data_IF_071972754692
#
_entry.id   IF_071972754692
#
_cell.length_a   1.000
_cell.length_b   1.000
_cell.length_c   1.000
_cell.angle_alpha   90.00
_cell.angle_beta   90.00
_cell.angle_gamma   90.00
#
_symmetry.space_group_name_H-M   'P 1'
#
loop_
_entity.id
_entity.type
_entity.pdbx_description
1 polymer ?
#
# COMPACT_ATOMS: atom_id res chain seq x y z
N UNK A 1 -11.20 -14.66 15.13
CA UNK A 1 -12.08 -13.60 13.99
C UNK A 1 -11.16 -12.39 13.86
N UNK A 2 -9.96 -12.62 12.85
CA UNK A 2 -9.39 -11.22 12.67
C UNK A 2 -10.27 -10.19 11.42
N UNK A 3 -10.02 -8.84 11.41
CA UNK A 3 -10.16 -8.15 10.71
C UNK A 3 -9.25 -7.40 9.99
N UNK A 4 -9.03 -6.88 8.28
CA UNK A 4 -7.95 -5.81 7.83
C UNK A 4 -8.81 -4.93 7.85
N UNK A 5 -7.74 -4.03 7.55
CA UNK A 5 -7.47 -2.46 7.15
C UNK A 5 -6.44 -2.46 6.40
N UNK A 6 -6.91 -1.17 5.57
CA UNK A 6 -6.20 -0.58 4.34
C UNK A 6 -7.09 0.67 4.02
N UNK A 7 -5.97 1.51 2.53
CA UNK A 7 -6.56 2.36 2.01
C UNK A 7 -6.34 1.82 0.06
N UNK A 8 -6.96 2.30 -0.08
CA UNK A 8 -7.18 1.95 -1.47
C UNK A 8 -7.39 3.71 -2.28
N UNK A 9 -6.71 4.16 -3.35
CA UNK A 9 -6.29 5.96 -3.81
C UNK A 9 -7.77 5.75 -5.23
N UNK A 10 -8.84 6.09 -5.29
CA UNK A 10 -9.89 6.47 -6.45
C UNK A 10 -10.01 8.13 -6.68
N UNK A 11 -10.48 8.16 -7.60
CA UNK A 11 -9.68 7.55 -9.06
C UNK A 11 -8.50 6.91 -9.40
N UNK A 12 -8.29 5.73 -9.89
CA UNK A 12 -6.53 5.30 -10.05
C UNK A 12 -5.48 6.18 -10.69
N UNK A 13 -4.57 5.95 -9.68
CA UNK A 13 -3.62 6.88 -10.54
C UNK A 13 -2.77 6.57 -11.87
N UNK A 14 -3.33 7.48 -12.57
CA UNK A 14 -2.62 7.49 -14.37
C UNK A 14 -1.46 7.58 -14.59
N UNK A 15 -0.94 7.57 -16.26
CA UNK A 15 0.63 7.67 -16.21
C UNK A 15 0.65 9.40 -16.70
N UNK A 16 -0.25 10.16 -16.03
CA UNK A 16 0.22 11.64 -16.52
C UNK A 16 1.12 11.98 -15.15
N UNK A 17 1.67 13.25 -15.53
CA UNK A 17 2.80 13.55 -14.68
C UNK A 17 2.54 14.00 -13.62
N UNK A 18 1.00 14.46 -13.47
CA UNK A 18 0.73 15.05 -12.02
C UNK A 18 0.90 13.89 -10.78
N UNK A 19 0.04 12.62 -10.92
CA UNK A 19 -0.28 11.23 -10.55
C UNK A 19 1.41 10.35 -10.43
N UNK A 20 2.43 10.54 -11.32
CA UNK A 20 3.70 10.26 -11.32
C UNK A 20 4.27 11.29 -10.14
N UNK A 21 4.29 12.90 -10.40
CA UNK A 21 4.64 13.23 -9.71
C UNK A 21 4.23 13.29 -7.52
N UNK A 22 2.99 13.05 -7.58
CA UNK A 22 2.54 13.06 -6.53
C UNK A 22 2.79 11.30 -5.85
N UNK A 23 3.04 10.80 -6.50
CA UNK A 23 3.19 9.24 -6.46
C UNK A 23 4.83 9.02 -5.92
N UNK A 24 5.82 9.95 -6.69
CA UNK A 24 7.02 9.94 -6.50
C UNK A 24 7.49 10.74 -4.91
N UNK A 25 6.88 11.35 -4.71
CA UNK A 25 6.55 12.82 -3.58
C UNK A 25 6.15 11.71 -2.22
N UNK A 26 4.98 10.76 -2.74
CA UNK A 26 4.64 9.66 -1.62
C UNK A 26 5.67 8.35 -1.14
N UNK A 27 6.97 8.05 -2.21
CA UNK A 27 7.59 7.04 -1.87
C UNK A 27 8.25 7.85 -0.89
N UNK A 28 8.82 8.80 -1.47
CA UNK A 28 10.06 9.80 -1.01
C UNK A 28 9.92 10.10 1.03
N UNK A 29 8.33 10.61 0.67
CA UNK A 29 7.92 10.54 2.32
C UNK A 29 8.04 9.20 2.77
N UNK A 30 7.48 8.19 2.81
CA UNK A 30 7.82 6.70 3.02
C UNK A 30 9.21 6.16 3.20
N UNK A 31 10.06 6.82 2.67
CA UNK A 31 11.55 6.52 2.21
C UNK A 31 12.18 7.30 3.56
N UNK A 32 11.63 8.32 4.19
CA UNK A 32 12.29 9.35 5.06
C UNK A 32 11.74 9.06 6.48
N UNK A 33 9.83 8.17 6.44
CA UNK A 33 9.54 7.99 7.72
C UNK A 33 9.83 6.61 8.23
N UNK A 34 10.36 5.98 7.00
CA UNK A 34 10.57 4.08 7.86
C UNK A 34 12.21 4.35 7.94
N UNK A 35 12.97 5.10 6.99
CA UNK A 35 14.43 5.26 7.55
C UNK A 35 15.01 4.74 8.16
N UNK A 36 15.27 3.57 8.46
CA UNK A 36 16.23 3.00 9.61
C UNK A 36 15.25 1.90 10.05
N UNK A 37 13.71 1.74 9.27
CA UNK A 37 13.14 0.42 9.90
C UNK A 37 13.30 -1.02 9.12
N UNK A 38 13.82 -1.50 9.81
CA UNK A 38 13.64 -3.05 9.53
C UNK A 38 12.83 -3.79 8.70
N UNK A 39 11.55 -3.37 9.29
CA UNK A 39 10.70 -4.08 8.80
C UNK A 39 10.23 -3.58 7.24
N UNK A 40 10.71 -2.41 6.52
CA UNK A 40 10.61 -1.64 5.52
C UNK A 40 11.64 -2.02 4.72
N UNK A 41 11.64 -3.49 3.60
CA UNK A 41 12.24 -3.30 3.01
C UNK A 41 12.01 -2.62 1.41
N UNK A 42 13.21 -2.22 1.01
CA UNK A 42 12.84 -1.86 -0.55
C UNK A 42 13.49 -2.86 -1.88
N UNK A 43 13.19 -3.41 -2.15
CA UNK A 43 12.99 -4.02 -3.86
C UNK A 43 13.06 -3.15 -4.89
N UNK A 44 13.50 -3.99 -6.23
CA UNK A 44 13.40 -3.57 -7.23
C UNK A 44 11.91 -2.80 -8.46
N UNK A 45 11.29 -3.49 -7.90
CA UNK A 45 10.28 -2.91 -8.03
C UNK A 45 8.73 -2.08 -6.97
N UNK A 46 9.35 -2.67 -5.76
CA UNK A 46 8.48 -2.14 -4.77
C UNK A 46 8.84 -1.68 -3.30
N UNK A 47 8.43 -1.27 -2.45
CA UNK A 47 8.48 -1.35 -1.05
C UNK A 47 7.67 -2.67 -0.40
N UNK A 48 8.39 -3.16 0.61
CA UNK A 48 7.62 -4.98 1.46
C UNK A 48 7.87 -4.38 2.51
N UNK A 49 6.90 -3.95 3.17
CA UNK A 49 6.72 -4.21 4.42
C UNK A 49 6.15 -5.24 5.33
N UNK A 50 7.60 -5.98 5.96
CA UNK A 50 7.45 -7.20 6.75
C UNK A 50 6.61 -7.17 7.86
N UNK A 51 5.27 -6.60 8.22
CA UNK A 51 4.38 -6.52 9.22
C UNK A 51 3.15 -7.24 8.87
N UNK A 52 2.57 -8.05 9.57
CA UNK A 52 1.01 -8.53 8.91
C UNK A 52 1.37 -9.84 8.12
N UNK A 53 0.65 -9.00 6.95
CA UNK A 53 0.60 -10.33 5.40
C UNK A 53 1.31 -9.50 4.30
N UNK A 54 2.42 -8.79 4.82
CA UNK A 54 2.85 -8.12 4.64
C UNK A 54 2.82 -7.24 3.01
N UNK A 55 2.21 -6.52 3.47
CA UNK A 55 1.71 -5.26 2.16
C UNK A 55 2.70 -4.74 1.63
N UNK A 56 2.65 -4.44 0.05
CA UNK A 56 3.43 -4.24 -0.53
C UNK A 56 2.70 -2.72 -1.07
N UNK A 57 3.66 -2.00 -1.44
CA UNK A 57 3.74 -0.52 -2.64
C UNK A 57 4.53 -0.35 -4.25
N UNK A 58 3.74 -0.61 -4.99
CA UNK A 58 4.61 -0.48 -5.92
C UNK A 58 5.66 0.64 -6.42
N UNK A 59 6.64 0.40 -6.77
CA UNK A 59 7.23 1.75 -7.11
C UNK A 59 7.05 2.73 -8.53
N UNK A 60 5.95 1.95 -9.04
CA UNK A 60 4.98 2.40 -10.07
C UNK A 60 3.65 2.39 -9.77
N UNK A 61 2.91 3.64 -10.00
CA UNK A 61 1.75 4.36 -8.51
C UNK A 61 0.73 3.85 -9.68
N UNK A 62 1.01 3.67 -11.12
CA UNK A 62 -0.56 3.30 -12.13
C UNK A 62 -1.01 1.43 -11.54
N UNK A 63 0.13 1.25 -10.85
CA UNK A 63 -0.11 -0.53 -10.29
C UNK A 63 -0.37 -0.37 -9.02
N UNK A 64 -0.29 0.66 -8.14
CA UNK A 64 -1.34 0.92 -7.26
C UNK A 64 -2.47 0.67 -7.28
N UNK A 65 -2.85 -0.56 -6.57
CA UNK A 65 -4.21 -0.38 -6.11
C UNK A 65 -5.04 -0.49 -4.79
N UNK A 66 -4.06 -0.88 -3.65
CA UNK A 66 -4.71 -1.35 -2.19
C UNK A 66 -2.79 -1.64 -1.67
N UNK A 67 -3.30 -0.79 -0.34
CA UNK A 67 -2.19 -1.25 0.81
C UNK A 67 -3.37 -1.46 1.89
N UNK A 68 -3.05 -2.96 2.07
CA UNK A 68 -4.09 -3.30 3.55
C UNK A 68 -3.65 -4.52 3.87
N UNK A 69 -3.49 -5.17 5.21
CA UNK A 69 -3.18 -6.45 6.07
C UNK A 69 -4.04 -6.38 7.22
N UNK A 70 -4.31 -7.89 7.43
CA UNK A 70 -5.18 -7.88 9.14
C UNK A 70 -4.08 -7.30 10.15
N UNK A 71 -5.06 -6.45 10.78
CA UNK A 71 -5.00 -6.21 12.08
C UNK A 71 -5.18 -6.51 13.26
N UNK A 72 -6.05 -8.07 13.18
CA UNK A 72 -6.30 -8.54 14.49
C UNK A 72 -5.85 -9.59 14.28
N UNK A 73 -5.28 -10.16 15.79
CA UNK A 73 -4.68 -11.15 15.97
C UNK A 73 -3.12 -11.08 16.63
N UNK A 74 -2.53 -11.56 17.58
CA UNK A 74 -1.70 -11.32 18.35
C UNK A 74 -0.01 -11.29 17.79
N UNK A 75 0.12 -11.70 16.15
CA UNK A 75 0.70 -11.62 15.56
C UNK A 75 0.62 -10.24 14.20
N UNK A 76 -0.39 -10.03 13.67
CA UNK A 76 -0.63 -9.42 12.62
C UNK A 76 -1.17 -7.87 13.34
N UNK A 77 -1.40 -7.46 14.59
CA UNK A 77 -1.78 -6.29 15.65
C UNK A 77 -0.72 -5.31 15.22
N UNK A 78 0.83 -5.74 14.97
CA UNK A 78 2.19 -4.69 14.90
C UNK A 78 1.99 -4.17 13.14
N UNK A 79 0.68 -4.73 12.65
CA UNK A 79 0.36 -4.11 11.35
C UNK A 79 -0.17 -2.60 11.08
N UNK A 80 -0.95 -2.53 12.07
CA UNK A 80 -2.07 -1.39 12.51
C UNK A 80 -1.36 -0.31 12.58
N UNK A 81 0.40 0.15 13.38
CA UNK A 81 0.02 1.39 13.42
C UNK A 81 1.01 1.98 11.74
N UNK A 82 1.65 0.76 10.85
CA UNK A 82 2.09 0.98 9.82
C UNK A 82 0.96 1.47 8.77
N UNK A 83 -0.12 0.61 8.62
CA UNK A 83 -1.50 1.24 7.48
C UNK A 83 -1.44 2.44 8.56
N UNK A 84 -2.06 3.07 9.34
CA UNK A 84 -2.34 4.03 9.67
C UNK A 84 -1.52 5.22 9.47
N UNK A 85 0.13 5.07 9.75
CA UNK A 85 1.12 5.97 9.05
C UNK A 85 1.25 5.83 7.59
N UNK A 86 0.82 5.10 6.76
CA UNK A 86 1.54 4.92 5.27
C UNK A 86 -0.46 5.69 5.02
N UNK A 87 -1.32 5.58 5.60
CA UNK A 87 -2.51 6.47 4.87
C UNK A 87 -2.47 7.42 5.43
N UNK A 88 -2.20 7.94 6.51
CA UNK A 88 -1.41 9.42 6.88
C UNK A 88 -0.86 10.19 5.82
N UNK A 89 0.23 9.48 5.51
CA UNK A 89 0.72 10.05 4.33
C UNK A 89 0.15 10.22 2.97
N UNK A 90 -0.46 9.00 2.53
CA UNK A 90 -1.01 8.98 1.55
C UNK A 90 -2.01 10.51 1.81
N UNK A 91 -2.84 10.50 2.50
CA UNK A 91 -3.97 11.54 2.82
C UNK A 91 -3.45 13.05 2.70
N UNK A 92 -2.20 13.00 2.95
CA UNK A 92 -1.29 14.29 2.55
C UNK A 92 -1.43 14.74 1.57
N UNK A 93 -1.38 13.76 0.67
CA UNK A 93 -0.44 13.91 -0.64
C UNK A 93 -1.93 13.93 -2.20
N UNK A 94 -2.70 12.68 -1.58
CA UNK A 94 -3.83 12.86 -2.69
C UNK A 94 -5.02 12.92 -2.01
N UNK A 95 -5.15 13.70 -1.04
CA UNK A 95 -6.25 14.11 0.34
C UNK A 95 -7.63 13.57 -0.09
N UNK A 96 -8.68 13.38 -0.78
CA UNK A 96 -10.03 12.97 -0.81
C UNK A 96 -9.81 11.79 -1.78
N UNK A 97 -8.40 11.60 -2.04
CA UNK A 97 -8.75 9.99 -2.90
C UNK A 97 -8.23 9.23 -2.17
N UNK A 98 -8.20 9.16 -0.92
CA UNK A 98 -7.49 8.22 -0.03
C UNK A 98 -8.57 7.57 0.43
N UNK A 99 -9.26 6.36 0.41
CA UNK A 99 -10.25 5.99 0.88
C UNK A 99 -9.79 4.66 1.86
N UNK A 100 -9.70 5.17 3.19
CA UNK A 100 -9.48 4.28 4.20
C UNK A 100 -11.07 3.07 4.34
N UNK A 101 -10.37 1.90 4.68
CA UNK A 101 -11.83 1.15 5.04
C UNK A 101 -10.81 0.14 5.94
N UNK A 102 -12.28 -0.55 6.68
CA UNK A 102 -12.05 -1.32 7.72
C UNK A 102 -12.88 -2.46 7.22
N UNK A 103 -12.77 -3.82 7.46
CA UNK A 103 -14.06 -4.88 7.61
C UNK A 103 -14.77 -5.09 8.39
N UNK A 104 -14.73 -4.13 9.78
CA UNK A 104 -15.48 -4.11 10.87
C UNK A 104 -16.32 -2.55 10.91
N UNK A 105 -16.11 -2.07 9.83
CA UNK A 105 -17.23 -0.90 9.68
C UNK A 105 -18.27 -0.97 8.22
N UNK A 106 -18.05 -2.23 7.72
CA UNK A 106 -19.23 -2.32 6.29
C UNK A 106 -18.60 -1.85 5.63
N UNK A 107 -17.49 -1.11 5.49
CA UNK A 107 -16.79 -0.05 4.27
C UNK A 107 -16.27 -1.47 3.33
N UNK A 108 -16.89 -1.34 2.26
CA UNK A 108 -16.17 -2.58 1.23
C UNK A 108 -15.34 -1.91 0.67
N UNK A 109 -14.52 -2.89 0.22
CA UNK A 109 -13.17 -2.45 -0.85
C UNK A 109 -13.89 -2.09 -2.21
N UNK A 110 -13.04 -0.65 -2.90
CA UNK A 110 -13.64 -0.55 -3.43
C UNK A 110 -13.24 -1.34 -5.58
N UNK A 111 -11.79 -2.19 -4.87
CA UNK A 111 -11.66 -2.89 -5.68
C UNK A 111 -11.95 -4.64 -5.42
N UNK A 112 -12.31 -5.21 -6.26
CA UNK A 112 -12.32 -6.96 -5.97
C UNK A 112 -11.05 -7.33 -5.75
N UNK A 113 -11.17 -8.18 -4.92
CA UNK A 113 -9.69 -8.85 -4.40
C UNK A 113 -9.05 -9.49 -5.30
N UNK A 114 -9.60 -9.93 -6.28
CA UNK A 114 -9.07 -10.81 -7.25
C UNK A 114 -8.14 -9.96 -8.46
N UNK A 115 -8.20 -8.56 -8.58
CA UNK A 115 -7.56 -7.67 -9.61
C UNK A 115 -6.39 -7.02 -8.69
N UNK A 116 -7.10 -6.99 -7.32
CA UNK A 116 -5.91 -6.70 -5.88
C UNK A 116 -4.31 -7.54 -6.08
N UNK A 117 -4.93 -9.07 -5.93
CA UNK A 117 -3.95 -9.95 -6.12
C UNK A 117 -2.92 -10.22 -7.79
N UNK A 118 -3.88 -9.89 -8.69
CA UNK A 118 -3.54 -10.21 -10.07
C UNK A 118 -2.08 -8.60 -10.17
N UNK A 119 -2.57 -7.44 -10.01
CA UNK A 119 -1.74 -6.26 -9.45
C UNK A 119 -0.57 -6.68 -9.02
N UNK A 120 -0.60 -7.12 -7.83
CA UNK A 120 0.66 -7.60 -6.84
C UNK A 120 1.57 -8.42 -7.80
N UNK A 121 1.13 -9.20 -8.66
CA UNK A 121 1.69 -10.21 -8.65
C UNK A 121 2.59 -9.34 -9.68
N UNK A 122 2.18 -8.78 -10.49
CA UNK A 122 2.98 -7.56 -11.60
C UNK A 122 4.37 -7.15 -11.10
N UNK A 123 4.14 -6.50 -9.94
CA UNK A 123 5.09 -5.88 -9.62
C UNK A 123 6.58 -6.47 -9.27
N UNK A 124 6.55 -8.02 -9.24
CA UNK A 124 7.66 -8.85 -8.98
C UNK A 124 8.05 -9.77 -10.29
N UNK A 125 7.14 -9.11 -11.25
CA UNK A 125 7.60 -10.01 -12.55
C UNK A 125 8.36 -9.60 -13.44
N UNK A 126 9.52 -7.92 -13.12
CA UNK A 126 10.37 -7.80 -13.86
C UNK A 126 11.82 -8.60 -12.87
N UNK A 127 11.41 -9.82 -12.24
CA UNK A 127 12.57 -10.25 -11.35
C UNK A 127 12.20 -11.68 -12.00
N UNK A 128 12.94 -12.04 -13.49
CA UNK A 128 12.82 -13.12 -13.87
C UNK A 128 13.68 -12.84 -15.28
N UNK A 129 15.44 -12.16 -15.31
CA UNK A 129 16.23 -12.82 -16.77
C UNK A 129 17.60 -12.98 -15.64
N UNK A 130 18.11 -14.11 -16.12
CA UNK A 130 19.04 -14.84 -15.85
C UNK A 130 20.31 -13.87 -16.21
#
# INVERSE_FOLDING_TARGET
MGYAAGFDIVPRLTDIEEDKAAWEKFLAKIQEEFAGDAQVVSKVGYYKFVVGECPRLPRDGTKFMRFSSKISGSLTTVAEPYIRQVTEIARKIFKDRVKFWNELCDVDSEYKISDIIDSQQEYGSGEEAP
#
